data_IF_083477230489
#
_entry.id   IF_083477230489
#
_cell.length_a   1.000
_cell.length_b   1.000
_cell.length_c   1.000
_cell.angle_alpha   90.00
_cell.angle_beta   90.00
_cell.angle_gamma   90.00
#
_symmetry.space_group_name_H-M   'P 1'
#
loop_
_entity.id
_entity.type
_entity.pdbx_description
1 polymer ?
#
# COMPACT_ATOMS: atom_id res chain seq x y z
N UNK A 1 3.57 -60.77 -41.43
CA UNK A 1 4.38 -59.63 -41.77
C UNK A 1 5.18 -59.21 -40.60
N UNK A 2 6.64 -58.63 -40.87
CA UNK A 2 7.83 -58.15 -40.21
C UNK A 2 7.38 -56.86 -39.47
N UNK A 3 8.26 -56.33 -38.51
CA UNK A 3 8.58 -55.17 -37.99
C UNK A 3 7.35 -55.23 -36.91
N UNK A 4 8.05 -55.03 -35.64
CA UNK A 4 9.72 -54.57 -34.70
C UNK A 4 9.97 -53.10 -34.43
N UNK A 5 10.76 -52.78 -33.40
CA UNK A 5 11.18 -51.60 -33.36
C UNK A 5 10.49 -50.36 -32.64
N UNK A 6 10.17 -50.81 -30.81
CA UNK A 6 11.46 -50.76 -30.05
C UNK A 6 10.37 -50.79 -28.45
N UNK A 7 11.21 -51.15 -27.33
CA UNK A 7 10.89 -51.17 -26.50
C UNK A 7 12.44 -50.11 -25.41
N UNK A 8 11.56 -49.98 -24.32
CA UNK A 8 13.18 -49.77 -23.10
C UNK A 8 12.32 -48.92 -22.34
N UNK A 9 12.41 -50.18 -20.74
CA UNK A 9 11.79 -49.76 -19.23
C UNK A 9 12.74 -51.10 -18.70
N UNK A 10 13.67 -50.62 -17.57
CA UNK A 10 14.19 -51.19 -16.48
C UNK A 10 14.65 -50.33 -15.81
N UNK A 11 14.02 -50.68 -14.53
CA UNK A 11 14.61 -51.24 -13.36
C UNK A 11 15.40 -50.85 -12.78
N UNK A 12 15.85 -51.05 -11.10
CA UNK A 12 17.26 -50.78 -10.41
C UNK A 12 17.45 -52.21 -10.10
N UNK A 13 18.74 -52.42 -10.08
CA UNK A 13 19.12 -53.40 -9.31
C UNK A 13 20.65 -53.48 -8.48
N UNK A 14 20.52 -53.08 -7.22
CA UNK A 14 22.11 -53.35 -6.53
C UNK A 14 22.20 -54.42 -6.94
N UNK A 15 24.13 -55.08 -6.72
CA UNK A 15 24.38 -56.18 -5.70
C UNK A 15 26.19 -55.61 -5.17
N UNK A 16 26.43 -56.31 -4.08
CA UNK A 16 27.83 -55.89 -3.98
C UNK A 16 28.84 -57.11 -4.09
N UNK A 17 30.16 -57.09 -4.76
CA UNK A 17 30.90 -58.06 -4.27
C UNK A 17 32.14 -57.42 -3.49
N UNK A 18 32.96 -58.30 -3.00
CA UNK A 18 33.73 -57.57 -2.16
C UNK A 18 35.15 -58.91 -2.39
N UNK A 19 36.04 -58.17 -2.91
CA UNK A 19 37.43 -58.60 -3.01
C UNK A 19 38.57 -57.90 -2.56
N UNK A 20 39.60 -58.31 -1.02
CA UNK A 20 40.67 -58.25 -1.06
C UNK A 20 41.76 -57.68 -1.76
N UNK A 21 42.06 -56.17 -1.88
CA UNK A 21 43.61 -55.19 -1.59
C UNK A 21 44.62 -54.28 -0.76
N UNK A 22 45.53 -54.70 -0.06
CA UNK A 22 46.05 -53.69 0.47
C UNK A 22 46.50 -52.51 0.35
N UNK A 23 46.90 -51.90 1.56
CA UNK A 23 46.88 -50.88 2.17
C UNK A 23 47.83 -49.60 1.18
N UNK A 24 47.04 -48.75 0.43
CA UNK A 24 48.18 -47.15 0.29
C UNK A 24 46.88 -45.99 0.55
N UNK A 25 47.51 -44.81 1.45
CA UNK A 25 46.93 -43.78 1.70
C UNK A 25 46.43 -42.74 0.33
N UNK A 26 45.31 -42.15 0.71
CA UNK A 26 44.59 -41.28 -0.30
C UNK A 26 45.19 -40.05 -0.20
N UNK A 27 45.10 -39.04 -1.35
CA UNK A 27 45.92 -37.75 -0.86
C UNK A 27 44.78 -36.74 -0.96
N UNK A 28 45.31 -35.79 -0.47
CA UNK A 28 44.94 -34.88 0.19
C UNK A 28 43.65 -33.57 -0.21
N UNK A 29 41.85 -33.96 0.01
CA UNK A 29 41.52 -32.57 -0.43
C UNK A 29 41.31 -31.57 0.17
N UNK A 30 42.45 -30.73 -0.28
CA UNK A 30 42.32 -29.38 0.13
C UNK A 30 42.67 -28.31 -1.05
N UNK A 31 42.19 -28.34 -2.43
CA UNK A 31 42.57 -27.01 -3.53
C UNK A 31 40.96 -26.64 -3.74
N UNK A 32 39.90 -27.78 -3.74
CA UNK A 32 38.17 -26.78 -4.08
C UNK A 32 37.45 -26.36 -3.33
N UNK A 33 38.01 -26.19 -1.52
CA UNK A 33 37.33 -25.59 -0.91
C UNK A 33 37.70 -24.22 -0.21
N UNK A 34 38.92 -24.11 -0.81
CA UNK A 34 39.61 -23.09 -0.52
C UNK A 34 39.93 -21.61 -1.30
N UNK A 35 39.18 -21.91 -2.86
CA UNK A 35 38.85 -20.76 -4.10
C UNK A 35 37.53 -19.89 -3.59
N UNK A 36 37.01 -20.89 -3.17
CA UNK A 36 35.19 -20.75 -2.92
C UNK A 36 35.20 -18.97 -1.67
N UNK A 37 36.51 -19.36 -0.93
CA UNK A 37 36.12 -18.56 0.61
C UNK A 37 36.82 -17.28 -0.23
N UNK A 38 37.86 -17.07 -0.78
CA UNK A 38 38.76 -16.39 -1.59
C UNK A 38 38.06 -15.34 -2.56
N UNK A 39 37.18 -15.91 -3.42
CA UNK A 39 36.04 -15.59 -3.90
C UNK A 39 34.87 -14.26 -3.36
N UNK A 40 34.56 -15.29 -1.83
CA UNK A 40 33.19 -14.69 -1.34
C UNK A 40 34.15 -13.54 -0.69
N UNK A 41 35.43 -13.12 -0.07
CA UNK A 41 35.82 -12.26 0.57
C UNK A 41 36.13 -10.91 -0.22
N UNK A 42 36.54 -11.21 -1.74
CA UNK A 42 36.87 -10.35 -2.38
C UNK A 42 35.76 -9.34 -2.81
N UNK A 43 34.32 -10.09 -2.77
CA UNK A 43 33.40 -8.90 -3.18
C UNK A 43 32.98 -7.90 -1.79
N UNK A 44 34.02 -7.35 -1.23
CA UNK A 44 34.46 -6.34 -0.82
C UNK A 44 34.02 -5.06 -1.11
N UNK A 45 33.22 -4.37 -0.45
CA UNK A 45 32.78 -3.09 0.08
C UNK A 45 33.40 -2.00 -0.94
N UNK A 46 32.11 -2.04 -1.94
CA UNK A 46 31.96 -0.49 -2.54
C UNK A 46 30.64 0.47 -1.90
N UNK A 47 30.92 1.53 -1.91
CA UNK A 47 30.64 2.36 -0.61
C UNK A 47 29.18 3.20 -0.69
N UNK A 48 28.24 1.84 -0.14
CA UNK A 48 26.89 2.48 -0.11
C UNK A 48 26.97 3.92 0.80
N UNK A 49 27.90 3.79 1.97
CA UNK A 49 27.49 5.96 2.04
C UNK A 49 28.10 6.96 1.35
N UNK A 50 28.58 6.38 0.03
CA UNK A 50 28.49 7.78 -0.82
C UNK A 50 27.07 8.19 -1.58
N UNK A 51 26.42 6.97 -1.95
CA UNK A 51 25.40 6.93 -2.73
C UNK A 51 24.37 7.24 -1.50
N UNK A 52 24.30 6.91 -0.31
CA UNK A 52 23.18 7.41 0.43
C UNK A 52 23.79 8.76 0.89
N UNK A 53 24.87 9.14 0.99
CA UNK A 53 24.99 11.23 0.88
C UNK A 53 24.41 11.45 -0.19
N UNK A 54 24.59 11.12 -1.19
CA UNK A 54 23.82 12.02 -2.67
C UNK A 54 22.65 11.73 -2.34
N UNK A 55 22.22 10.53 -2.29
CA UNK A 55 20.03 10.30 -2.44
C UNK A 55 19.67 11.32 -1.03
N UNK A 56 20.26 11.49 0.23
CA UNK A 56 20.07 12.71 1.42
C UNK A 56 20.11 14.23 0.56
N UNK A 57 21.79 14.49 -0.10
CA UNK A 57 21.44 15.36 -1.09
C UNK A 57 20.41 15.87 -2.10
N UNK A 58 19.78 15.41 -2.02
CA UNK A 58 18.63 15.15 -3.29
C UNK A 58 17.33 15.45 -2.27
N UNK A 59 17.11 15.00 -1.21
CA UNK A 59 16.03 14.98 -0.55
C UNK A 59 16.14 16.19 0.58
N UNK A 60 17.11 17.02 0.67
CA UNK A 60 17.17 18.18 1.25
C UNK A 60 17.14 19.52 0.31
N UNK A 61 15.74 19.50 -0.79
CA UNK A 61 15.62 20.29 -1.36
C UNK A 61 15.70 21.64 -1.31
N UNK A 62 14.80 21.85 -0.22
CA UNK A 62 14.65 23.39 -0.06
C UNK A 62 15.08 24.06 1.54
N UNK A 63 15.89 24.69 1.53
CA UNK A 63 16.29 25.55 2.86
C UNK A 63 17.50 24.45 3.81
N UNK A 64 18.11 25.20 4.29
CA UNK A 64 19.32 24.55 5.63
C UNK A 64 18.11 24.29 6.56
N UNK A 65 17.15 25.46 6.83
CA UNK A 65 16.11 25.37 8.13
C UNK A 65 14.91 24.37 7.45
N UNK A 66 14.99 23.47 8.30
CA UNK A 66 13.36 22.27 8.59
C UNK A 66 12.25 22.81 8.25
N UNK A 67 11.59 23.74 8.99
CA UNK A 67 10.61 24.18 8.93
C UNK A 67 10.27 25.11 7.93
N UNK A 68 11.31 25.85 7.34
CA UNK A 68 10.97 26.28 6.00
C UNK A 68 10.67 25.44 4.91
N UNK A 69 11.81 23.77 4.76
CA UNK A 69 11.28 22.83 3.60
C UNK A 69 9.64 22.59 4.22
N UNK A 70 9.10 22.50 5.50
CA UNK A 70 8.10 21.63 5.61
C UNK A 70 7.04 22.69 5.06
N UNK A 71 7.05 23.77 5.46
CA UNK A 71 6.69 25.37 4.74
C UNK A 71 6.01 24.72 3.32
N UNK A 72 7.18 24.48 2.41
CA UNK A 72 7.12 24.67 1.19
C UNK A 72 6.77 23.47 0.28
N UNK A 73 6.43 21.79 1.44
CA UNK A 73 5.91 21.11 1.04
C UNK A 73 4.40 20.93 1.52
N UNK A 74 4.17 21.45 2.39
CA UNK A 74 2.97 22.11 2.89
C UNK A 74 2.15 22.87 1.69
N UNK A 75 2.99 23.74 1.21
CA UNK A 75 2.14 24.60 0.13
C UNK A 75 2.40 23.72 -1.35
N UNK A 76 2.99 22.52 -1.47
CA UNK A 76 3.36 22.07 -2.65
C UNK A 76 2.18 20.89 -2.64
N UNK A 77 2.23 20.24 -1.73
CA UNK A 77 1.16 18.84 -1.29
C UNK A 77 -0.26 19.36 -1.12
N UNK A 78 -0.45 20.26 -0.78
CA UNK A 78 -1.79 21.44 -0.57
C UNK A 78 -2.03 22.02 -1.88
N UNK A 79 -1.28 22.38 -2.37
CA UNK A 79 -1.62 22.25 -4.51
C UNK A 79 -2.16 21.27 -5.22
N UNK A 80 -0.90 20.10 -4.57
CA UNK A 80 -1.60 19.09 -5.55
C UNK A 80 -3.17 18.27 -5.05
N UNK A 81 -2.95 18.52 -3.99
CA UNK A 81 -4.33 18.02 -3.27
C UNK A 81 -5.81 18.77 -4.04
N UNK A 82 -5.15 20.50 -3.67
CA UNK A 82 -6.18 20.77 -4.25
C UNK A 82 -6.69 21.01 -5.86
N UNK A 83 -5.97 20.90 -6.58
CA UNK A 83 -5.30 20.52 -8.02
C UNK A 83 -6.20 19.06 -8.85
N UNK A 84 -6.30 18.29 -7.47
CA UNK A 84 -6.81 17.29 -8.01
C UNK A 84 -7.92 16.66 -7.35
N UNK A 85 -8.41 17.81 -6.30
CA UNK A 85 -9.93 18.38 -6.22
C UNK A 85 -10.74 18.91 -7.26
N UNK A 86 -10.41 20.08 -7.52
CA UNK A 86 -10.81 20.43 -8.87
C UNK A 86 -10.84 19.31 -9.95
N UNK A 87 -9.99 18.71 -9.91
CA UNK A 87 -10.31 17.68 -11.84
C UNK A 87 -11.40 17.19 -11.17
N UNK A 88 -11.30 16.53 -10.28
CA UNK A 88 -13.14 15.56 -9.70
C UNK A 88 -13.94 16.33 -9.61
N UNK A 89 -13.85 17.21 -9.48
CA UNK A 89 -15.08 18.70 -9.11
C UNK A 89 -15.55 19.28 -10.27
N UNK A 90 -14.50 19.56 -11.16
CA UNK A 90 -14.63 19.56 -12.88
C UNK A 90 -15.70 18.42 -13.52
N UNK A 91 -15.17 16.81 -13.41
CA UNK A 91 -15.30 16.21 -13.67
C UNK A 91 -17.26 15.79 -13.27
N UNK A 92 -17.14 16.08 -12.26
CA UNK A 92 -18.85 15.78 -11.55
C UNK A 92 -19.93 16.82 -11.77
N UNK A 93 -19.23 18.06 -12.04
CA UNK A 93 -19.94 19.38 -12.98
C UNK A 93 -20.29 19.03 -14.13
N UNK A 94 -19.54 18.41 -15.12
CA UNK A 94 -19.70 17.87 -16.16
C UNK A 94 -20.50 16.03 -16.13
N UNK A 95 -20.52 15.77 -15.23
CA UNK A 95 -21.52 14.52 -15.36
C UNK A 95 -20.94 13.40 -15.87
N UNK A 96 -19.51 13.36 -16.07
CA UNK A 96 -18.92 12.26 -16.71
C UNK A 96 -18.93 10.90 -15.87
N UNK A 97 -19.05 11.16 -14.65
CA UNK A 97 -19.39 9.86 -14.04
C UNK A 97 -20.57 10.38 -12.86
N UNK A 98 -20.92 8.81 -12.64
CA UNK A 98 -21.94 9.24 -11.28
C UNK A 98 -21.53 9.24 -10.35
N UNK A 99 -21.97 10.18 -9.27
CA UNK A 99 -21.74 10.95 -8.30
C UNK A 99 -21.03 9.63 -7.33
N UNK A 100 -21.15 8.63 -7.15
CA UNK A 100 -20.77 7.18 -6.16
C UNK A 100 -19.56 6.63 -6.72
N UNK A 101 -18.98 6.77 -8.03
CA UNK A 101 -17.75 6.42 -9.18
C UNK A 101 -16.52 7.60 -8.54
N UNK A 102 -17.15 8.80 -8.51
CA UNK A 102 -16.96 10.25 -8.73
C UNK A 102 -16.15 9.99 -7.08
N UNK A 103 -16.76 10.03 -6.20
CA UNK A 103 -16.50 10.28 -5.06
C UNK A 103 -15.54 9.03 -4.77
N UNK A 104 -14.99 7.97 -4.42
CA UNK A 104 -14.34 6.92 -4.65
C UNK A 104 -13.12 7.39 -5.78
N UNK A 105 -13.21 7.92 -6.54
CA UNK A 105 -11.70 8.29 -7.12
C UNK A 105 -11.55 8.91 -6.65
N UNK A 106 -11.83 10.46 -6.12
CA UNK A 106 -11.51 11.42 -5.03
C UNK A 106 -11.06 10.72 -3.93
N UNK A 107 -11.39 9.60 -3.21
CA UNK A 107 -10.87 8.90 -1.87
C UNK A 107 -9.49 8.35 -2.60
N UNK A 108 -9.68 7.58 -3.73
CA UNK A 108 -8.73 6.82 -4.05
C UNK A 108 -6.89 7.54 -4.55
N UNK A 109 -7.38 8.67 -4.93
CA UNK A 109 -6.53 9.41 -6.09
C UNK A 109 -5.95 10.90 -4.77
N UNK A 110 -6.59 11.10 -3.99
CA UNK A 110 -6.29 12.36 -3.25
C UNK A 110 -5.31 11.61 -2.10
N UNK A 111 -5.77 10.56 -1.30
CA UNK A 111 -5.37 9.80 -0.05
C UNK A 111 -4.01 9.16 -0.50
N UNK A 112 -3.81 8.51 -1.99
CA UNK A 112 -2.53 7.97 -2.36
C UNK A 112 -1.55 9.32 -2.60
N UNK A 113 -2.13 10.24 -3.72
CA UNK A 113 -1.67 11.39 -3.93
C UNK A 113 -0.47 12.28 -3.08
N UNK A 114 -1.36 12.03 -1.65
CA UNK A 114 -0.88 12.28 -0.14
C UNK A 114 0.28 11.60 0.65
N UNK A 115 0.01 10.49 0.56
CA UNK A 115 1.02 9.41 0.64
C UNK A 115 2.84 9.47 -0.16
N UNK A 116 2.38 9.73 -1.57
CA UNK A 116 3.34 10.42 -2.62
C UNK A 116 4.28 11.82 -1.73
N UNK A 117 3.66 12.84 -1.45
CA UNK A 117 3.94 13.90 -1.27
C UNK A 117 4.69 13.70 0.24
N UNK A 118 5.04 12.35 1.11
CA UNK A 118 5.26 12.42 2.54
C UNK A 118 7.08 12.19 2.42
N UNK A 119 7.44 12.22 1.77
CA UNK A 119 8.83 12.21 1.60
C UNK A 119 9.42 13.76 1.50
N UNK A 120 8.99 14.08 1.14
CA UNK A 120 8.98 16.42 1.18
C UNK A 120 9.14 16.81 2.55
N UNK A 121 8.64 16.12 3.40
CA UNK A 121 8.71 16.88 4.58
C UNK A 121 9.92 16.47 5.47
N UNK A 122 10.15 16.63 6.08
CA UNK A 122 10.78 16.79 7.41
C UNK A 122 11.12 15.74 8.32
N UNK A 123 12.19 14.69 8.65
CA UNK A 123 12.06 12.81 9.51
C UNK A 123 11.27 13.61 10.90
N UNK A 124 11.00 12.76 11.55
CA UNK A 124 10.35 12.98 12.82
C UNK A 124 8.96 13.70 12.87
N UNK A 125 8.67 13.90 14.00
CA UNK A 125 7.33 14.10 14.59
C UNK A 125 6.76 15.54 14.38
N UNK A 126 7.24 16.60 13.99
CA UNK A 126 7.39 17.50 13.60
C UNK A 126 6.77 17.48 11.99
N UNK A 127 7.82 17.46 11.36
CA UNK A 127 7.35 16.94 9.98
C UNK A 127 5.87 16.29 9.63
N UNK A 128 5.74 15.07 11.02
CA UNK A 128 4.42 14.50 10.50
C UNK A 128 3.12 15.29 10.93
N UNK A 129 3.32 16.13 12.56
CA UNK A 129 2.62 16.85 12.37
C UNK A 129 2.60 18.51 11.25
N UNK A 130 3.57 19.04 10.97
CA UNK A 130 3.01 19.65 9.65
C UNK A 130 2.32 19.05 8.53
N UNK A 131 2.61 17.83 8.01
CA UNK A 131 2.05 17.42 7.05
C UNK A 131 0.90 16.95 7.00
N UNK A 132 0.12 16.55 8.56
CA UNK A 132 -1.42 16.50 8.97
C UNK A 132 -2.05 17.59 9.10
N UNK A 133 -1.61 18.21 9.07
CA UNK A 133 -2.37 19.81 8.72
C UNK A 133 -2.95 19.46 7.22
N UNK A 134 -2.41 19.64 6.30
CA UNK A 134 -2.87 19.05 5.05
C UNK A 134 -4.52 18.51 4.85
N UNK A 135 -4.73 17.17 5.78
CA UNK A 135 -5.68 16.68 5.85
C UNK A 135 -6.46 16.90 6.32
N UNK A 136 -6.12 17.63 7.86
CA UNK A 136 -6.56 17.88 8.58
C UNK A 136 -7.74 19.92 8.46
N UNK A 137 -7.17 19.89 7.44
CA UNK A 137 -7.30 21.05 6.68
C UNK A 137 -8.89 21.26 5.83
N UNK A 138 -8.26 19.55 5.16
CA UNK A 138 -9.77 19.14 4.66
C UNK A 138 -10.98 18.31 5.86
N UNK A 139 -10.27 18.04 6.82
CA UNK A 139 -11.49 17.75 7.63
C UNK A 139 -12.45 19.04 7.99
N UNK A 140 -11.68 19.82 8.60
CA UNK A 140 -12.33 21.56 8.62
C UNK A 140 -13.29 21.75 7.42
N UNK A 141 -13.32 21.87 6.60
CA UNK A 141 -13.40 22.03 4.99
C UNK A 141 -14.53 21.14 5.12
N UNK A 142 -14.61 19.55 4.77
CA UNK A 142 -15.63 18.85 5.19
C UNK A 142 -16.77 19.46 5.83
N UNK A 143 -16.01 19.08 7.73
CA UNK A 143 -17.37 19.42 8.29
C UNK A 143 -18.22 21.02 8.31
N UNK A 144 -17.47 22.14 7.82
CA UNK A 144 -18.25 23.34 8.05
C UNK A 144 -19.41 23.15 6.30
N UNK A 145 -18.86 22.15 5.53
CA UNK A 145 -19.65 21.99 4.45
C UNK A 145 -21.29 20.72 5.37
N UNK A 146 -20.41 20.30 5.63
CA UNK A 146 -21.55 18.93 5.93
C UNK A 146 -22.35 19.75 7.12
N UNK A 147 -22.00 20.66 7.83
CA UNK A 147 -23.19 21.80 8.62
C UNK A 147 -23.89 22.89 8.18
N UNK A 148 -23.55 22.63 7.23
CA UNK A 148 -23.85 23.70 6.17
C UNK A 148 -23.42 25.18 6.30
N UNK A 149 -22.65 25.53 7.32
CA UNK A 149 -21.87 26.89 7.75
C UNK A 149 -21.34 27.30 6.26
N UNK A 150 -20.55 26.36 5.20
CA UNK A 150 -20.25 27.02 3.75
C UNK A 150 -21.37 26.28 3.23
N UNK A 151 -21.09 27.11 2.11
CA UNK A 151 -22.31 26.06 0.69
C UNK A 151 -21.32 26.47 -0.29
N UNK A 152 -20.76 25.19 -0.71
CA UNK A 152 -19.80 25.07 -2.34
C UNK A 152 -20.46 23.82 -3.03
N UNK A 153 -21.66 23.59 -3.41
CA UNK A 153 -22.44 22.47 -4.09
C UNK A 153 -21.47 21.58 -5.04
N UNK A 154 -19.97 22.23 -5.79
CA UNK A 154 -19.62 21.14 -6.71
C UNK A 154 -19.01 20.61 -6.08
N UNK A 155 -17.93 20.68 -4.71
CA UNK A 155 -17.32 20.17 -3.84
C UNK A 155 -18.80 19.03 -3.21
N UNK A 156 -19.31 19.68 -2.57
CA UNK A 156 -20.29 18.23 -2.35
C UNK A 156 -20.89 17.14 -3.55
N UNK A 157 -21.07 17.63 -4.98
CA UNK A 157 -21.86 17.10 -5.19
C UNK A 157 -20.40 15.72 -5.93
N UNK A 158 -19.32 16.85 -5.59
CA UNK A 158 -18.27 15.71 -6.03
C UNK A 158 -17.64 14.35 -4.68
N UNK A 159 -17.82 14.33 -3.60
CA UNK A 159 -18.04 13.75 -2.49
C UNK A 159 -19.08 12.75 -1.73
N UNK A 160 -20.30 13.30 -2.56
CA UNK A 160 -21.47 12.74 -1.89
C UNK A 160 -22.14 11.76 -2.64
N UNK A 161 -22.76 11.31 -2.36
CA UNK A 161 -23.62 9.80 -3.11
C UNK A 161 -24.83 10.20 -3.67
N UNK A 162 -25.26 11.32 -3.01
CA UNK A 162 -26.57 12.08 -3.70
C UNK A 162 -26.84 13.69 -3.57
N UNK A 163 -25.39 14.18 -3.53
CA UNK A 163 -25.52 15.27 -3.37
C UNK A 163 -26.02 16.54 -1.57
N UNK A 164 -26.18 15.75 -0.62
CA UNK A 164 -26.72 16.03 0.29
C UNK A 164 -25.41 16.30 1.01
N UNK A 165 -25.45 17.25 1.85
CA UNK A 165 -24.11 17.87 2.54
C UNK A 165 -23.73 16.59 3.98
N UNK A 166 -25.00 16.37 4.29
CA UNK A 166 -24.76 15.71 5.79
C UNK A 166 -24.38 14.04 5.55
N UNK A 167 -24.33 13.86 3.83
CA UNK A 167 -23.08 12.57 3.74
C UNK A 167 -21.55 12.58 4.14
N UNK A 168 -21.30 14.18 3.81
CA UNK A 168 -19.65 14.51 3.75
C UNK A 168 -19.37 14.03 5.60
N UNK A 169 -20.11 13.96 6.55
CA UNK A 169 -19.58 13.96 8.02
C UNK A 169 -19.77 11.89 8.11
N UNK A 170 -20.11 11.66 7.27
CA UNK A 170 -19.62 10.03 6.92
C UNK A 170 -18.70 9.43 6.38
N UNK A 171 -18.94 8.95 5.54
CA UNK A 171 -17.50 8.64 4.54
C UNK A 171 -16.21 9.16 4.53
N UNK A 172 -16.38 10.50 3.86
CA UNK A 172 -15.55 11.56 3.91
C UNK A 172 -14.33 12.10 4.74
N UNK A 173 -15.39 11.98 5.92
CA UNK A 173 -15.06 12.22 6.84
C UNK A 173 -13.77 11.36 7.54
N UNK A 174 -14.38 9.85 7.59
CA UNK A 174 -14.04 8.68 7.85
C UNK A 174 -12.40 9.12 7.09
N UNK A 175 -12.59 8.87 6.10
CA UNK A 175 -11.31 8.76 5.13
C UNK A 175 -9.94 9.56 5.33
N UNK A 176 -10.78 11.16 5.50
CA UNK A 176 -9.53 12.22 6.03
C UNK A 176 -8.87 12.17 7.11
N UNK A 177 -10.07 11.34 8.45
CA UNK A 177 -9.60 11.18 9.36
C UNK A 177 -8.78 10.04 9.85
N UNK A 178 -8.98 9.10 9.01
CA UNK A 178 -7.96 7.82 9.10
C UNK A 178 -6.55 8.10 8.49
N UNK A 179 -6.49 9.15 7.75
CA UNK A 179 -5.52 9.43 6.57
C UNK A 179 -4.49 10.41 7.41
N UNK A 180 -5.25 11.52 8.02
CA UNK A 180 -4.43 12.30 9.26
C UNK A 180 -3.99 11.04 10.43
N UNK A 181 -4.84 10.78 10.99
CA UNK A 181 -4.26 9.49 12.19
C UNK A 181 -3.07 8.64 11.74
N UNK A 182 -3.51 8.36 10.64
CA UNK A 182 -2.31 7.18 10.33
C UNK A 182 -0.87 8.12 10.14
N UNK A 183 -1.02 9.48 9.54
CA UNK A 183 0.05 11.03 9.49
C UNK A 183 0.50 10.82 10.86
N UNK A 184 -0.28 10.92 11.52
CA UNK A 184 0.31 11.43 12.91
C UNK A 184 0.77 10.18 14.11
N UNK A 185 -0.01 9.47 13.87
CA UNK A 185 0.49 8.08 14.94
C UNK A 185 2.16 7.60 14.04
N UNK A 186 1.70 6.69 12.93
CA UNK A 186 2.27 6.31 12.66
C UNK A 186 3.47 6.30 11.56
N UNK A 187 3.18 7.34 10.96
CA UNK A 187 4.08 8.25 9.76
C UNK A 187 4.55 7.42 9.13
N UNK A 188 5.47 8.09 7.99
CA UNK A 188 5.98 7.28 6.54
C UNK A 188 6.98 6.33 6.83
N UNK A 189 7.62 6.06 8.37
CA UNK A 189 8.17 4.93 8.67
C UNK A 189 7.93 3.81 9.29
N UNK A 190 5.94 3.52 9.26
CA UNK A 190 5.59 3.00 9.60
C UNK A 190 4.76 1.59 8.82
N UNK A 191 4.83 0.72 8.48
CA UNK A 191 4.20 -0.47 7.47
C UNK A 191 2.72 -0.38 8.01
N UNK A 192 2.10 -0.20 8.93
CA UNK A 192 0.85 0.12 9.60
C UNK A 192 0.29 0.96 8.75
N UNK A 193 0.46 2.01 9.34
CA UNK A 193 0.09 3.11 8.42
C UNK A 193 0.01 3.01 6.65
N UNK A 194 1.17 2.38 5.79
CA UNK A 194 0.92 2.04 4.53
C UNK A 194 -0.32 0.82 4.24
N UNK A 195 -0.61 0.29 5.16
CA UNK A 195 -1.25 -0.69 5.02
C UNK A 195 -2.63 -0.18 5.01
N UNK A 196 -2.80 0.78 6.21
CA UNK A 196 -4.03 1.02 6.35
C UNK A 196 -4.97 2.15 5.50
N UNK A 197 -3.61 3.03 4.98
CA UNK A 197 -4.24 3.58 3.84
C UNK A 197 -4.52 2.82 2.57
N UNK A 198 -3.65 1.92 1.89
CA UNK A 198 -3.50 1.24 1.13
C UNK A 198 -4.80 0.84 0.74
N UNK A 199 -5.31 -0.10 2.19
CA UNK A 199 -6.29 -0.77 2.13
C UNK A 199 -7.63 0.16 1.96
N UNK A 200 -7.90 1.32 2.92
CA UNK A 200 -8.85 2.45 2.68
C UNK A 200 -8.66 2.68 1.25
N UNK A 201 -7.61 3.16 1.04
CA UNK A 201 -7.58 4.10 -0.59
C UNK A 201 -7.62 3.38 -1.90
N UNK A 202 -6.78 2.34 -1.83
CA UNK A 202 -6.68 1.88 -3.50
C UNK A 202 -7.22 0.32 -3.02
N UNK A 203 -7.54 -0.54 -1.89
CA UNK A 203 -8.64 -1.87 -1.53
C UNK A 203 -9.80 -1.18 -2.04
N UNK A 204 -10.66 -0.86 -1.19
CA UNK A 204 -11.99 -0.74 -0.67
C UNK A 204 -12.16 0.12 -2.00
N UNK A 205 -11.27 1.16 -2.51
CA UNK A 205 -11.70 2.09 -3.94
C UNK A 205 -11.83 1.14 -5.03
N UNK A 206 -10.97 0.05 -5.42
CA UNK A 206 -11.38 -0.70 -6.61
C UNK A 206 -12.51 -1.77 -6.07
N UNK A 207 -12.79 -2.07 -4.75
CA UNK A 207 -13.66 -3.35 -4.49
C UNK A 207 -14.95 -2.43 -5.12
N UNK A 208 -15.14 -0.92 -4.42
CA UNK A 208 -16.51 -0.51 -5.32
C UNK A 208 -16.58 -0.57 -6.72
N UNK A 209 -15.90 -0.51 -7.02
CA UNK A 209 -15.25 0.36 -8.78
C UNK A 209 -15.66 -1.34 -9.69
N UNK A 210 -14.66 -2.16 -9.23
CA UNK A 210 -14.93 -3.47 -10.02
C UNK A 210 -15.76 -4.50 -9.28
N UNK A 211 -16.31 -4.44 -8.07
CA UNK A 211 -17.50 -5.30 -7.48
C UNK A 211 -18.68 -4.77 -8.16
N UNK A 212 -18.96 -3.16 -8.45
CA UNK A 212 -19.76 -2.78 -9.55
C UNK A 212 -19.78 -3.29 -10.71
N UNK A 213 -19.12 -3.10 -11.52
CA UNK A 213 -18.89 -3.13 -12.92
C UNK A 213 -19.22 -4.79 -13.23
N UNK A 214 -18.31 -5.62 -12.55
CA UNK A 214 -18.19 -7.19 -12.85
C UNK A 214 -18.37 -7.72 -11.76
N UNK A 215 -19.23 -7.83 -10.36
CA UNK A 215 -19.56 -8.60 -9.44
C UNK A 215 -20.88 -8.85 -9.86
N UNK A 216 -21.14 -9.88 -10.50
CA UNK A 216 -22.51 -10.67 -10.84
C UNK A 216 -22.66 -11.66 -9.31
N UNK A 217 -21.38 -12.18 -9.14
CA UNK A 217 -21.87 -13.27 -8.12
C UNK A 217 -21.41 -12.58 -6.54
N UNK A 218 -23.15 -12.25 -5.90
CA UNK A 218 -22.77 -12.09 -4.57
C UNK A 218 -22.34 -12.67 -3.40
N UNK A 219 -21.95 -12.20 -2.30
CA UNK A 219 -21.61 -12.81 -1.11
C UNK A 219 -22.90 -13.76 -0.64
N UNK A 220 -22.61 -15.11 -0.34
CA UNK A 220 -23.92 -15.36 0.57
C UNK A 220 -24.50 -15.14 1.43
N UNK A 221 -23.52 -14.30 2.41
CA UNK A 221 -24.08 -13.84 4.01
C UNK A 221 -24.01 -12.17 3.74
N UNK A 222 -23.77 -11.80 2.33
CA UNK A 222 -24.42 -10.04 2.16
C UNK A 222 -24.56 -10.06 0.83
N UNK A 223 -25.37 -9.46 0.27
CA UNK A 223 -26.01 -9.48 -1.14
C UNK A 223 -25.37 -8.12 -1.70
N UNK A 224 -25.33 -7.12 -0.59
CA UNK A 224 -24.79 -5.73 -0.88
C UNK A 224 -23.27 -5.58 -1.88
N UNK A 225 -22.48 -7.15 -1.33
CA UNK A 225 -20.98 -7.26 -1.81
C UNK A 225 -20.98 -8.18 -2.78
N UNK A 226 -19.97 -8.39 -3.34
CA UNK A 226 -19.47 -9.55 -4.53
C UNK A 226 -18.08 -10.41 -4.15
N UNK A 227 -18.28 -11.45 -4.37
CA UNK A 227 -16.95 -12.21 -4.46
C UNK A 227 -15.71 -11.14 -5.10
N UNK A 228 -15.79 -10.57 -6.66
CA UNK A 228 -15.36 -10.25 -7.50
C UNK A 228 -14.68 -9.05 -7.16
N UNK A 229 -15.39 -8.02 -6.00
CA UNK A 229 -15.15 -6.72 -5.55
C UNK A 229 -14.35 -7.29 -4.07
N UNK A 230 -14.87 -8.13 -3.45
CA UNK A 230 -13.94 -8.44 -2.29
C UNK A 230 -11.80 -9.25 -2.45
N UNK A 231 -12.16 -9.79 -3.73
CA UNK A 231 -11.00 -10.31 -4.65
C UNK A 231 -10.19 -8.63 -5.11
N UNK A 232 -11.11 -8.00 -5.50
CA UNK A 232 -10.26 -6.92 -5.93
C UNK A 232 -9.72 -6.02 -4.84
N UNK A 233 -10.58 -6.11 -3.79
CA UNK A 233 -10.01 -4.98 -2.42
C UNK A 233 -8.77 -5.98 -1.80
N UNK A 234 -8.93 -7.12 -1.88
CA UNK A 234 -7.23 -7.60 -1.24
C UNK A 234 -6.25 -7.80 -1.92
N UNK A 235 -6.13 -7.44 -3.28
CA UNK A 235 -5.33 -7.32 -4.59
C UNK A 235 -5.23 -5.76 -4.58
N UNK A 236 -5.96 -4.96 -5.04
CA UNK A 236 -5.68 -3.36 -4.75
C UNK A 236 -4.63 -3.13 -3.36
N UNK A 237 -5.18 -3.70 -2.04
CA UNK A 237 -4.89 -3.14 -1.20
C UNK A 237 -3.74 -3.81 -1.06
N UNK A 238 -3.05 -5.13 -1.54
CA UNK A 238 -1.70 -5.71 -1.31
C UNK A 238 -0.88 -4.83 -1.99
N UNK A 239 -1.26 -4.93 -3.79
CA UNK A 239 -0.25 -4.47 -4.83
C UNK A 239 0.10 -2.72 -4.14
N UNK A 240 -0.88 -2.00 -3.53
CA UNK A 240 -0.53 -0.87 -3.63
C UNK A 240 0.33 -0.86 -2.12
N UNK A 241 0.30 -1.49 -1.07
CA UNK A 241 1.09 -1.56 0.26
C UNK A 241 2.74 -1.74 -0.25
N UNK A 242 2.61 -3.26 -1.57
CA UNK A 242 3.66 -3.33 -2.15
C UNK A 242 4.54 -2.00 -2.63
N UNK A 243 3.99 -1.65 -3.76
CA UNK A 243 4.26 -0.39 -4.37
C UNK A 243 4.71 0.88 -3.54
N UNK A 244 4.44 1.34 -2.26
CA UNK A 244 4.81 2.19 -0.68
C UNK A 244 5.85 1.89 0.12
N UNK A 245 5.56 0.78 -0.34
CA UNK A 245 6.91 -0.74 0.72
C UNK A 245 8.19 -0.18 -0.19
N UNK A 246 8.23 -0.34 -1.76
CA UNK A 246 9.42 -0.12 -2.50
C UNK A 246 9.67 1.74 -2.71
N UNK A 247 8.48 2.14 -2.83
CA UNK A 247 8.65 3.94 -2.58
C UNK A 247 9.17 4.52 -1.44
N UNK A 248 8.90 4.36 -0.46
CA UNK A 248 9.45 4.58 1.17
C UNK A 248 11.06 4.27 1.17
N UNK A 249 10.94 2.73 0.96
CA UNK A 249 12.46 2.12 0.70
C UNK A 249 13.19 2.48 0.06
N UNK A 250 13.13 3.69 -1.29
CA UNK A 250 13.82 3.80 -2.19
C UNK A 250 14.61 5.36 -1.40
N UNK A 251 13.41 5.84 -0.87
CA UNK A 251 14.13 6.93 0.40
C UNK A 251 14.94 6.40 1.41
N UNK A 252 14.98 5.06 2.16
CA UNK A 252 15.09 5.01 3.10
C UNK A 252 14.60 4.92 4.73
N UNK A 253 12.96 4.96 4.43
CA UNK A 253 12.35 5.22 5.44
C UNK A 253 11.80 3.72 5.96
N UNK A 254 11.49 2.74 5.41
CA UNK A 254 11.31 1.31 5.53
C UNK A 254 12.62 0.63 5.26
N UNK A 255 12.21 -0.49 5.71
CA UNK A 255 13.43 -1.86 4.91
C UNK A 255 12.48 -2.82 4.51
N UNK A 256 13.08 -3.08 3.39
CA UNK A 256 12.20 -4.24 2.52
C UNK A 256 12.38 -6.03 3.43
N UNK A 257 11.09 -6.27 3.81
CA UNK A 257 11.45 -7.50 4.31
C UNK A 257 10.14 -8.82 3.60
N UNK A 258 10.34 -10.00 3.64
CA UNK A 258 9.83 -10.96 3.17
C UNK A 258 8.71 -11.28 4.21
N UNK A 259 8.88 -11.14 5.43
CA UNK A 259 8.09 -11.03 6.51
C UNK A 259 6.95 -9.62 6.01
N UNK A 260 7.19 -8.65 5.81
CA UNK A 260 6.61 -7.11 5.90
C UNK A 260 5.38 -7.17 4.63
N UNK A 261 6.34 -8.39 3.48
CA UNK A 261 5.47 -8.56 1.92
C UNK A 261 4.16 -9.71 2.75
N UNK A 262 4.70 -10.72 3.45
CA UNK A 262 3.56 -11.01 4.24
C UNK A 262 2.29 -10.92 4.80
N UNK A 263 3.30 -9.85 5.68
CA UNK A 263 2.02 -8.83 6.66
C UNK A 263 1.31 -8.16 5.33
N UNK A 264 1.47 -7.29 4.85
CA UNK A 264 0.58 -6.65 4.01
C UNK A 264 -0.33 -7.78 3.70
N UNK A 265 0.31 -8.87 2.76
CA UNK A 265 -0.95 -9.70 2.35
C UNK A 265 -2.02 -9.98 3.23
N UNK A 266 -1.41 -10.92 4.37
CA UNK A 266 -2.13 -11.16 5.64
C UNK A 266 -3.57 -9.77 6.33
N UNK A 267 -2.92 -8.32 5.89
CA UNK A 267 -4.04 -7.41 6.44
C UNK A 267 -4.99 -6.94 5.00
N UNK A 268 -4.26 -7.43 4.24
CA UNK A 268 -5.50 -7.15 3.25
C UNK A 268 -6.37 -8.04 2.80
N UNK A 269 -5.82 -9.38 3.20
CA UNK A 269 -7.51 -10.43 3.22
C UNK A 269 -7.76 -9.96 4.31
N UNK A 270 -7.42 -9.75 5.56
CA UNK A 270 -8.26 -9.29 6.60
C UNK A 270 -9.15 -7.83 6.42
N UNK A 271 -8.54 -7.00 5.83
CA UNK A 271 -9.42 -6.11 5.05
C UNK A 271 -10.47 -6.15 4.11
N UNK A 272 -10.16 -7.42 3.08
CA UNK A 272 -11.44 -7.65 2.34
C UNK A 272 -12.44 -8.52 3.18
N UNK A 273 -12.52 -8.75 3.89
CA UNK A 273 -12.98 -10.09 4.87
C UNK A 273 -13.96 -9.21 5.73
N UNK A 274 -13.19 -8.25 6.20
CA UNK A 274 -14.07 -7.40 7.39
C UNK A 274 -15.43 -6.14 6.03
N UNK A 275 -14.37 -5.81 4.67
CA UNK A 275 -15.16 -5.03 4.04
C UNK A 275 -16.40 -5.86 3.18
N UNK A 276 -16.44 -6.73 3.38
CA UNK A 276 -17.61 -8.29 2.62
C UNK A 276 -18.61 -8.61 3.97
N UNK A 277 -18.02 -8.31 5.41
CA UNK A 277 -18.98 -8.54 6.57
C UNK A 277 -20.31 -7.36 6.67
N UNK A 278 -21.49 -8.31 7.10
CA UNK A 278 -22.78 -7.39 6.89
C UNK A 278 -22.27 -5.94 7.74
N UNK A 279 -21.75 -6.34 8.89
CA UNK A 279 -21.52 -5.07 10.14
C UNK A 279 -21.20 -3.81 9.05
N UNK A 280 -20.30 -4.32 8.49
CA UNK A 280 -19.40 -3.48 7.75
C UNK A 280 -20.12 -2.26 6.90
N UNK A 281 -21.39 -2.78 6.52
CA UNK A 281 -22.29 -2.23 5.63
C UNK A 281 -23.33 -1.33 6.60
N UNK A 282 -23.52 -1.36 7.83
CA UNK A 282 -23.62 -0.90 8.61
C UNK A 282 -23.02 0.34 9.84
N UNK A 283 -22.09 -0.11 9.84
CA UNK A 283 -21.56 0.94 10.54
C UNK A 283 -20.31 1.74 9.42
N UNK A 284 -20.28 1.89 8.97
CA UNK A 284 -19.64 2.68 7.37
C UNK A 284 -18.25 1.68 7.13
N UNK A 285 -17.63 1.46 5.69
CA UNK A 285 -16.40 0.34 5.62
C UNK A 285 -15.44 1.69 5.21
N UNK A 286 -15.59 2.80 5.38
CA UNK A 286 -14.70 3.62 5.55
C UNK A 286 -14.31 3.94 6.91
N UNK A 287 -14.55 3.63 7.76
CA UNK A 287 -14.60 3.41 9.36
C UNK A 287 -13.87 1.88 9.59
N UNK A 288 -14.25 0.86 9.24
CA UNK A 288 -13.95 -0.62 9.68
C UNK A 288 -12.66 -1.01 9.21
N UNK A 289 -12.32 -0.85 7.93
CA UNK A 289 -11.02 -1.21 7.18
C UNK A 289 -10.29 -0.59 7.30
N UNK A 290 -10.20 0.55 7.85
CA UNK A 290 -8.74 1.01 8.99
C UNK A 290 -8.44 0.35 9.72
N UNK A 291 -9.57 0.31 10.76
CA UNK A 291 -9.19 -0.06 12.20
C UNK A 291 -9.01 -1.49 11.91
N UNK A 292 -9.61 -2.37 11.14
CA UNK A 292 -9.11 -4.01 10.95
C UNK A 292 -7.56 -3.74 10.43
N UNK A 293 -6.92 -2.97 9.70
CA UNK A 293 -5.98 -2.82 8.79
C UNK A 293 -4.97 -2.15 10.03
N UNK A 294 -5.35 -1.28 10.88
CA UNK A 294 -4.61 -0.94 11.98
C UNK A 294 -4.53 -2.47 12.83
N UNK A 295 -5.49 -2.81 13.40
CA UNK A 295 -5.37 -3.83 14.58
C UNK A 295 -4.68 -5.38 14.13
N UNK A 296 -5.00 -5.73 12.53
CA UNK A 296 -4.15 -6.82 12.09
C UNK A 296 -2.81 -6.49 11.77
N UNK A 297 -2.51 -4.92 11.25
CA UNK A 297 -1.48 -4.89 11.04
C UNK A 297 -0.33 -4.95 12.24
N UNK A 298 -0.94 -4.03 13.65
CA UNK A 298 -0.28 -4.26 14.70
C UNK A 298 0.64 -5.78 15.16
N UNK A 299 -0.31 -6.59 14.25
CA UNK A 299 0.35 -8.17 15.12
C UNK A 299 1.59 -8.86 14.21
N UNK A 300 1.50 -8.38 13.00
CA UNK A 300 2.11 -8.87 12.01
C UNK A 300 3.29 -7.85 10.87
N UNK A 301 3.04 -6.47 11.02
CA UNK A 301 3.93 -5.62 10.63
C UNK A 301 5.07 -5.02 11.57
#
# INVERSE_FOLDING_TARGET
MASTILSFSITVKSNFIFTSGSNSAPPPYSSYFLNRFKFAQQLKGKPRRRLRRKLTSSAVMFSENPVINDFIATAMSGGIALSLLRLWEETAKRGLFDQKLNRKLVHVTVGLAFMLCWPMFSSGRQGAVIAALVPFVNIIQILLLGLGIRKHDATVKSMSRFGDHRELLKGPLYYASTITLACVIYWRTSPIAIAAICNLCAGDGLADIVGRRFGSHKLPYNRNKSIVGSIAMAMAGFLASIGYMHYFSSFGYVQESPEMVLGFFIVSLAAALIESHPLSTELDDNLTVPLASVLVGSFVL
#
